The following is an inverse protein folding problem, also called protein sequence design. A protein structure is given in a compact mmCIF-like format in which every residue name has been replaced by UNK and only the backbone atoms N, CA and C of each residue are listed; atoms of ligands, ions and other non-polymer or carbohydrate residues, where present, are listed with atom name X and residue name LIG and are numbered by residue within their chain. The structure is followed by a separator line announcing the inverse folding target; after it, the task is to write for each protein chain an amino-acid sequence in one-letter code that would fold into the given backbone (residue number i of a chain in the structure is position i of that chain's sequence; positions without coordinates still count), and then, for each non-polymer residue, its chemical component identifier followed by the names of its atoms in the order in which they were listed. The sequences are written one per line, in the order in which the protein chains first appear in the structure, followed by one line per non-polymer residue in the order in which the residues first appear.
data_IF_633006998878
#
_entry.id   IF_633006998878
#
_cell.length_a   1.000
_cell.length_b   1.000
_cell.length_c   1.000
_cell.angle_alpha   90.00
_cell.angle_beta   90.00
_cell.angle_gamma   90.00
#
_symmetry.space_group_name_H-M   'P 1'
#
loop_
_entity.id
_entity.type
_entity.pdbx_description
1 polymer ?
#
# COMPACT_ATOMS: atom_id res chain seq x y z
N UNK A 1 14.06 -52.30 23.05
CA UNK A 1 13.29 -53.77 22.15
C UNK A 1 11.83 -53.15 21.97
N UNK A 2 11.28 -52.56 20.87
CA UNK A 2 11.46 -53.00 19.99
C UNK A 2 9.97 -52.56 19.17
N UNK A 3 10.27 -51.95 18.03
CA UNK A 3 9.04 -51.67 16.71
C UNK A 3 7.82 -51.77 16.77
N UNK A 4 6.59 -51.14 16.71
CA UNK A 4 5.95 -51.19 15.21
C UNK A 4 4.86 -49.99 15.10
N UNK A 5 4.80 -49.44 13.94
CA UNK A 5 4.22 -48.26 13.14
C UNK A 5 2.55 -48.60 13.12
N UNK A 6 1.61 -47.74 12.82
CA UNK A 6 0.78 -47.57 11.65
C UNK A 6 0.21 -46.46 11.61
N UNK A 7 -0.01 -46.03 10.50
CA UNK A 7 -0.71 -44.93 10.29
C UNK A 7 -2.07 -45.57 9.91
N UNK A 8 -3.25 -44.41 9.77
CA UNK A 8 -4.28 -44.13 8.69
C UNK A 8 -4.58 -42.27 9.18
N UNK A 9 -4.45 -41.85 8.24
CA UNK A 9 -5.41 -41.07 7.51
C UNK A 9 -6.92 -40.68 7.98
N UNK A 10 -7.25 -39.47 8.15
CA UNK A 10 -8.25 -38.31 7.62
C UNK A 10 -8.66 -37.59 7.05
N UNK A 11 -9.18 -37.60 5.43
CA UNK A 11 -9.33 -37.01 4.73
C UNK A 11 -10.62 -35.51 5.47
N UNK A 12 -10.49 -34.38 4.79
CA UNK A 12 -11.16 -33.70 5.11
C UNK A 12 -12.14 -33.52 3.63
N UNK A 13 -13.57 -33.33 3.74
CA UNK A 13 -14.19 -33.71 2.56
C UNK A 13 -14.14 -31.99 2.77
N UNK A 14 -14.46 -31.87 1.23
CA UNK A 14 -15.54 -30.27 0.53
C UNK A 14 -16.94 -30.48 0.84
N UNK A 15 -17.72 -29.29 1.67
CA UNK A 15 -19.32 -29.06 1.37
C UNK A 15 -19.31 -27.82 1.00
N UNK A 16 -19.67 -27.90 -0.30
CA UNK A 16 -21.01 -27.23 -0.78
C UNK A 16 -22.06 -26.55 0.22
N UNK A 17 -22.22 -25.45 -0.01
CA UNK A 17 -24.21 -25.05 0.55
C UNK A 17 -24.38 -24.90 -0.92
N UNK A 18 -25.75 -25.20 -1.48
CA UNK A 18 -26.36 -25.33 -2.50
C UNK A 18 -27.59 -23.31 -1.94
N UNK A 19 -27.26 -22.58 -2.51
CA UNK A 19 -28.68 -21.63 -2.80
C UNK A 19 -29.61 -20.99 -1.64
N UNK A 20 -29.81 -20.21 -1.05
CA UNK A 20 -31.23 -19.37 -0.91
C UNK A 20 -31.01 -17.90 -1.67
N UNK A 21 -32.15 -17.69 -2.32
CA UNK A 21 -32.31 -16.38 -3.07
C UNK A 21 -33.02 -15.31 -2.41
N UNK A 22 -32.68 -14.47 -2.06
CA UNK A 22 -33.70 -13.32 -2.33
C UNK A 22 -34.48 -12.77 -3.02
N UNK A 23 -35.44 -12.44 -3.77
CA UNK A 23 -36.00 -11.56 -4.61
C UNK A 23 -36.29 -10.42 -4.42
N UNK A 24 -35.22 -9.32 -5.07
CA UNK A 24 -35.71 -7.64 -4.95
C UNK A 24 -35.42 -7.12 -6.53
N UNK A 25 -36.73 -6.23 -6.69
CA UNK A 25 -36.92 -5.59 -7.59
C UNK A 25 -35.61 -4.76 -8.47
N UNK A 26 -35.63 -4.80 -9.84
CA UNK A 26 -34.87 -4.19 -10.55
C UNK A 26 -35.67 -2.65 -11.16
N UNK A 27 -35.39 -2.01 -10.58
CA UNK A 27 -35.80 -0.26 -11.03
C UNK A 27 -34.26 0.15 -11.51
N UNK A 28 -34.59 -0.15 -12.96
CA UNK A 28 -33.31 0.72 -13.58
C UNK A 28 -33.50 2.57 -13.66
N UNK A 29 -32.51 2.77 -13.23
CA UNK A 29 -32.27 4.42 -12.84
C UNK A 29 -31.51 4.60 -14.42
N UNK A 30 -32.03 4.97 -15.27
CA UNK A 30 -31.92 5.64 -16.63
C UNK A 30 -30.86 6.77 -16.51
N UNK A 31 -29.39 7.10 -16.43
CA UNK A 31 -28.63 7.73 -16.46
C UNK A 31 -27.49 8.72 -18.00
N UNK A 32 -28.48 9.60 -18.36
CA UNK A 32 -28.18 10.24 -19.31
C UNK A 32 -26.70 10.69 -18.94
N UNK A 33 -25.49 10.75 -19.92
CA UNK A 33 -24.15 10.32 -19.40
C UNK A 33 -23.79 12.47 -19.64
N UNK A 34 -22.32 12.74 -18.57
CA UNK A 34 -21.48 13.57 -18.84
C UNK A 34 -20.20 12.62 -19.51
N UNK A 35 -19.88 13.31 -21.03
CA UNK A 35 -18.31 12.92 -20.87
C UNK A 35 -17.88 13.21 -20.85
N UNK A 36 -17.08 13.46 -19.60
CA UNK A 36 -15.55 13.74 -18.97
C UNK A 36 -14.37 13.26 -19.56
N UNK A 37 -13.80 13.09 -21.05
CA UNK A 37 -12.76 12.24 -21.29
C UNK A 37 -11.10 13.16 -20.06
N UNK A 38 -10.99 12.82 -19.04
CA UNK A 38 -9.96 12.48 -18.26
C UNK A 38 -8.84 11.63 -18.84
N UNK A 39 -7.94 12.26 -19.87
CA UNK A 39 -6.75 11.48 -20.64
C UNK A 39 -5.27 11.12 -19.52
N UNK A 40 -5.50 10.25 -18.35
CA UNK A 40 -4.46 9.63 -17.77
C UNK A 40 -3.88 8.66 -18.12
N UNK A 41 -3.06 8.03 -19.20
CA UNK A 41 -2.17 7.37 -19.66
C UNK A 41 -0.71 7.06 -18.87
N UNK A 42 -0.77 6.67 -17.77
CA UNK A 42 0.32 6.09 -17.13
C UNK A 42 1.08 5.17 -17.74
N UNK A 43 2.42 5.40 -17.67
CA UNK A 43 3.22 4.05 -18.48
C UNK A 43 4.92 3.82 -17.88
N UNK A 44 5.42 2.63 -17.89
CA UNK A 44 6.43 1.79 -17.10
C UNK A 44 7.55 2.44 -17.63
N UNK A 45 8.41 2.93 -16.59
CA UNK A 45 10.34 2.66 -16.70
C UNK A 45 10.62 2.27 -15.64
N UNK A 46 11.28 1.06 -15.61
CA UNK A 46 11.79 0.15 -14.48
C UNK A 46 13.47 0.95 -14.75
N UNK A 47 14.25 1.42 -13.80
CA UNK A 47 15.59 2.22 -14.43
C UNK A 47 16.65 0.49 -13.14
N UNK A 48 17.73 0.01 -13.81
CA UNK A 48 18.37 0.79 -14.79
C UNK A 48 18.89 -0.76 -15.42
N UNK A 49 19.53 -1.17 -16.84
CA UNK A 49 20.19 -1.72 -17.68
C UNK A 49 20.34 -1.32 -19.00
N UNK A 50 21.62 -0.40 -19.32
CA UNK A 50 21.59 -0.08 -20.81
C UNK A 50 21.73 -0.81 -21.89
N UNK A 51 21.23 -0.59 -23.13
CA UNK A 51 21.57 0.27 -24.03
C UNK A 51 20.90 0.12 -25.70
N UNK A 52 20.10 1.43 -25.94
CA UNK A 52 19.50 1.49 -27.29
C UNK A 52 18.10 0.95 -27.58
N UNK A 53 17.46 2.11 -28.13
CA UNK A 53 16.89 1.73 -29.73
C UNK A 53 15.56 1.48 -29.71
N UNK A 54 14.39 2.27 -29.06
CA UNK A 54 13.00 2.58 -29.47
C UNK A 54 12.68 3.94 -29.54
N UNK A 55 13.11 4.75 -30.24
CA UNK A 55 12.39 6.13 -30.68
C UNK A 55 11.12 6.53 -31.35
N UNK A 56 9.99 5.72 -30.88
CA UNK A 56 8.76 6.54 -31.22
C UNK A 56 7.54 6.42 -30.15
N UNK A 57 7.27 7.91 -29.81
CA UNK A 57 6.25 8.46 -29.20
C UNK A 57 6.22 8.49 -27.47
N UNK A 58 7.51 8.85 -27.19
CA UNK A 58 7.73 9.19 -25.74
C UNK A 58 7.57 10.98 -25.69
N UNK A 59 5.80 11.62 -25.57
CA UNK A 59 5.96 12.68 -24.69
C UNK A 59 6.33 12.33 -23.71
N UNK A 60 7.77 12.70 -23.29
CA UNK A 60 8.54 12.33 -21.33
C UNK A 60 7.75 12.94 -20.48
N UNK A 61 6.83 12.82 -19.89
CA UNK A 61 6.40 13.36 -18.56
C UNK A 61 7.48 13.03 -17.66
N UNK A 62 8.15 14.01 -17.18
CA UNK A 62 8.88 14.29 -16.19
C UNK A 62 8.71 13.97 -15.13
N UNK A 63 9.61 12.81 -14.79
CA UNK A 63 9.42 12.31 -13.57
C UNK A 63 10.13 12.31 -12.58
N UNK A 64 9.77 12.97 -11.07
CA UNK A 64 10.61 12.98 -9.57
C UNK A 64 10.73 11.96 -8.85
N UNK A 65 11.84 12.17 -8.60
CA UNK A 65 12.26 11.23 -7.62
C UNK A 65 11.43 11.58 -6.02
N UNK A 66 10.70 10.42 -4.91
CA UNK A 66 10.29 10.68 -3.73
C UNK A 66 10.87 10.05 -3.25
N UNK A 67 10.71 9.86 -1.42
CA UNK A 67 11.13 8.63 -0.82
C UNK A 67 9.70 8.19 0.22
N UNK A 68 9.27 6.85 -0.31
CA UNK A 68 8.26 6.81 0.57
C UNK A 68 8.57 6.17 2.18
N UNK A 69 7.95 6.74 3.10
CA UNK A 69 7.78 5.65 4.33
C UNK A 69 6.56 4.93 4.80
N UNK A 70 6.78 3.64 5.06
CA UNK A 70 5.68 3.04 6.10
C UNK A 70 5.47 2.54 7.16
N UNK A 71 5.38 3.07 8.13
CA UNK A 71 5.33 2.53 9.63
C UNK A 71 3.76 1.80 9.94
N UNK A 72 3.97 0.57 10.40
CA UNK A 72 3.11 -0.44 10.58
C UNK A 72 3.56 -0.29 12.15
N UNK A 73 2.38 -0.32 12.87
CA UNK A 73 2.04 -0.17 14.67
C UNK A 73 1.27 -1.34 14.82
N UNK A 74 1.27 -2.19 16.37
CA UNK A 74 0.38 -2.92 16.92
C UNK A 74 0.27 -2.59 18.08
N UNK A 75 -1.27 -1.70 18.24
CA UNK A 75 -1.76 -1.63 19.33
C UNK A 75 -2.01 -2.69 20.08
N UNK A 76 -2.33 -2.64 21.67
CA UNK A 76 -2.86 -3.28 22.48
C UNK A 76 -4.23 -3.82 21.99
N UNK A 77 -4.80 -4.68 22.86
CA UNK A 77 -5.93 -5.20 22.58
C UNK A 77 -7.05 -4.31 23.14
N UNK A 78 -6.51 -3.68 24.17
CA UNK A 78 -7.79 -2.99 24.82
C UNK A 78 -7.58 -1.08 24.31
N UNK A 79 -7.23 -0.86 23.44
CA UNK A 79 -7.26 0.88 22.88
C UNK A 79 -8.61 1.65 22.51
N UNK A 80 -9.19 2.21 23.81
CA UNK A 80 -9.89 3.57 23.67
C UNK A 80 -10.02 4.45 22.36
N UNK A 81 -11.39 4.89 21.88
CA UNK A 81 -11.61 5.27 20.60
C UNK A 81 -10.74 6.71 20.85
N UNK A 82 -10.84 7.27 22.31
CA UNK A 82 -9.67 8.51 22.45
C UNK A 82 -8.82 8.41 22.71
N UNK A 83 -7.94 7.58 23.06
CA UNK A 83 -6.44 6.81 23.27
C UNK A 83 -5.78 6.54 21.45
N UNK A 84 -6.72 5.92 20.81
CA UNK A 84 -6.47 6.05 19.31
C UNK A 84 -6.37 7.22 18.77
N UNK A 85 -7.57 8.13 18.66
CA UNK A 85 -7.14 9.13 18.43
C UNK A 85 -6.49 10.34 18.73
N UNK A 86 -5.52 10.41 20.15
CA UNK A 86 -4.49 10.71 20.23
C UNK A 86 -3.59 10.28 19.70
N UNK A 87 -2.88 8.92 19.76
CA UNK A 87 -2.25 8.22 18.82
C UNK A 87 -1.57 9.22 17.60
N UNK A 88 -2.90 8.53 16.91
CA UNK A 88 -3.18 9.14 15.66
C UNK A 88 -2.79 10.53 15.13
N UNK A 89 -3.42 11.68 15.89
CA UNK A 89 -3.47 13.06 16.17
C UNK A 89 -1.88 13.08 15.98
N UNK A 90 -1.20 12.88 17.05
CA UNK A 90 -0.01 13.34 17.44
C UNK A 90 1.23 12.65 16.15
N UNK A 91 0.89 11.38 15.72
CA UNK A 91 1.07 11.34 14.22
C UNK A 91 1.25 12.31 13.32
N UNK A 92 -0.12 12.44 12.82
CA UNK A 92 -0.25 13.27 11.83
C UNK A 92 0.37 14.82 12.55
N UNK A 93 0.10 15.38 13.44
CA UNK A 93 1.02 16.67 13.52
C UNK A 93 2.20 16.85 13.23
N UNK A 94 3.00 15.27 13.48
CA UNK A 94 4.66 15.32 13.04
C UNK A 94 5.11 15.99 11.54
N UNK A 95 3.61 16.16 10.33
CA UNK A 95 3.65 16.50 9.16
C UNK A 95 4.20 18.51 9.57
N UNK A 96 3.46 19.45 10.45
CA UNK A 96 4.03 20.26 11.12
C UNK A 96 5.22 21.27 11.70
N UNK A 97 5.49 20.08 12.36
CA UNK A 97 6.61 20.31 13.25
C UNK A 97 8.11 20.02 12.37
N UNK A 98 7.62 19.41 11.43
CA UNK A 98 8.84 19.07 10.03
C UNK A 98 8.97 18.93 8.79
N UNK A 99 10.13 19.73 8.59
CA UNK A 99 10.73 20.34 7.43
C UNK A 99 10.64 18.69 6.57
N UNK A 100 9.85 18.74 5.68
CA UNK A 100 10.50 17.57 4.63
C UNK A 100 9.34 16.54 4.30
N UNK A 101 8.36 16.19 5.39
CA UNK A 101 7.42 15.02 4.70
C UNK A 101 6.35 16.24 4.09
N UNK A 102 6.07 15.98 3.06
CA UNK A 102 5.28 16.46 1.59
C UNK A 102 3.65 15.93 1.47
N UNK A 103 3.79 14.62 2.17
CA UNK A 103 2.53 13.91 2.03
C UNK A 103 2.46 12.88 3.45
N UNK A 104 1.10 12.77 4.05
CA UNK A 104 0.65 11.94 4.74
C UNK A 104 -0.49 11.29 5.07
N UNK A 105 -0.65 10.16 5.04
CA UNK A 105 -1.86 9.41 5.75
C UNK A 105 -1.96 8.25 6.37
N UNK A 106 -2.71 8.10 7.69
CA UNK A 106 -3.11 7.20 8.43
C UNK A 106 -4.38 6.94 8.87
N UNK A 107 -3.79 5.85 9.45
CA UNK A 107 -5.73 4.84 9.95
C UNK A 107 -5.51 3.14 10.29
N UNK A 108 -7.16 3.09 10.79
CA UNK A 108 -6.85 1.45 11.57
C UNK A 108 -7.25 0.44 10.36
N UNK A 109 -6.07 -0.40 10.67
CA UNK A 109 -5.98 -1.36 9.08
C UNK A 109 -7.80 -1.76 9.30
N UNK A 110 -8.30 -2.14 7.97
CA UNK A 110 -9.50 -2.83 8.09
C UNK A 110 -9.89 -4.12 8.20
N UNK A 111 -8.76 -5.03 7.83
CA UNK A 111 -8.86 -6.09 7.81
C UNK A 111 -8.00 -7.03 8.64
N UNK A 112 -8.11 -8.03 9.35
CA UNK A 112 -7.19 -8.44 10.37
C UNK A 112 -5.72 -9.12 9.24
N UNK A 113 -4.75 -9.16 9.63
CA UNK A 113 -3.50 -9.64 9.00
C UNK A 113 -2.50 -10.82 9.51
N UNK A 114 -2.24 -11.55 8.97
CA UNK A 114 -0.93 -12.88 9.71
C UNK A 114 -0.07 -12.30 10.80
N UNK A 115 -0.01 -10.80 10.77
CA UNK A 115 0.94 -9.94 11.31
C UNK A 115 0.77 -9.39 12.63
N UNK A 116 -0.88 -9.46 12.67
CA UNK A 116 -1.51 -8.33 13.48
C UNK A 116 -1.52 -6.91 13.90
N UNK A 117 -0.83 -6.69 12.36
CA UNK A 117 -0.74 -5.11 12.46
C UNK A 117 -2.15 -4.37 12.77
N UNK A 118 -2.11 -3.13 13.48
CA UNK A 118 -3.79 -2.68 13.75
C UNK A 118 -3.46 -1.30 13.52
N UNK A 119 -2.69 -0.24 12.95
CA UNK A 119 -3.17 0.69 12.02
C UNK A 119 -1.75 0.74 11.14
N UNK A 120 -1.65 1.53 10.12
CA UNK A 120 -0.37 2.26 9.38
C UNK A 120 -0.47 3.76 9.06
N UNK A 121 1.06 4.09 9.03
CA UNK A 121 1.22 5.41 9.19
C UNK A 121 2.02 5.58 7.22
N UNK A 122 1.35 6.34 6.61
CA UNK A 122 1.69 6.35 5.54
C UNK A 122 2.79 7.97 5.39
N UNK A 123 4.11 8.13 4.79
CA UNK A 123 4.48 9.48 4.84
C UNK A 123 5.73 9.77 3.11
N UNK A 124 5.37 10.28 2.44
CA UNK A 124 6.54 10.98 1.90
C UNK A 124 6.85 11.81 2.10
N UNK A 125 8.60 11.69 2.10
CA UNK A 125 9.52 12.43 1.98
C UNK A 125 10.07 13.14 0.34
N UNK A 126 10.54 14.56 0.51
CA UNK A 126 11.13 14.99 -0.74
C UNK A 126 12.57 14.39 -1.35
N UNK A 127 13.31 13.68 -0.05
CA UNK A 127 14.60 13.21 -0.15
C UNK A 127 14.89 12.38 0.85
N UNK A 128 15.61 11.32 0.70
CA UNK A 128 16.16 10.79 1.85
C UNK A 128 17.07 11.26 2.98
N UNK A 129 17.61 12.35 2.75
CA UNK A 129 18.43 13.44 3.83
C UNK A 129 16.93 13.86 5.17
N UNK A 130 15.78 14.24 4.35
CA UNK A 130 14.74 14.37 5.12
C UNK A 130 13.89 12.92 5.96
N UNK A 131 13.89 11.99 5.01
CA UNK A 131 13.83 11.23 6.15
C UNK A 131 14.86 10.61 6.99
N UNK A 132 16.12 10.61 7.26
CA UNK A 132 17.46 10.35 8.06
C UNK A 132 16.80 11.45 8.99
N UNK A 133 17.06 12.61 9.21
CA UNK A 133 16.38 13.69 10.13
C UNK A 133 15.13 13.69 10.84
N UNK A 134 14.44 12.59 10.29
CA UNK A 134 12.70 12.56 10.49
C UNK A 134 13.22 11.23 11.38
N UNK A 135 13.97 10.15 11.62
CA UNK A 135 14.42 9.78 12.73
C UNK A 135 15.30 9.94 13.74
N UNK A 136 15.88 10.97 13.50
CA UNK A 136 16.87 11.72 14.56
C UNK A 136 15.34 12.85 15.53
N UNK A 137 14.51 13.11 14.92
CA UNK A 137 13.68 14.56 15.42
C UNK A 137 13.59 14.42 16.76
N UNK A 138 13.80 15.52 17.68
CA UNK A 138 13.32 15.00 19.01
C UNK A 138 11.53 15.27 19.24
N UNK A 139 11.24 15.65 18.87
CA UNK A 139 9.65 16.37 18.48
C UNK A 139 8.99 14.78 18.13
N UNK A 140 9.65 13.83 17.21
CA UNK A 140 9.21 12.82 16.66
C UNK A 140 9.30 11.78 17.91
N UNK A 141 10.87 11.38 18.50
CA UNK A 141 10.91 10.59 19.27
C UNK A 141 9.83 10.72 20.54
N UNK A 142 9.79 12.14 20.89
CA UNK A 142 9.24 12.49 22.29
C UNK A 142 7.22 11.63 21.62
N UNK A 143 6.83 12.06 20.57
CA UNK A 143 6.08 11.52 19.66
C UNK A 143 5.35 9.58 19.72
N UNK A 144 6.71 9.15 19.83
CA UNK A 144 6.71 7.52 19.74
C UNK A 144 6.66 7.35 20.84
N UNK A 145 7.35 7.92 21.91
CA UNK A 145 7.45 7.75 23.50
C UNK A 145 6.03 7.58 24.39
N UNK A 146 5.67 9.01 23.85
CA UNK A 146 4.93 8.98 25.06
C UNK A 146 3.07 8.75 24.21
N UNK A 147 3.01 8.90 22.96
CA UNK A 147 1.92 8.86 22.39
C UNK A 147 2.01 7.33 21.52
N UNK A 148 3.17 6.94 21.05
CA UNK A 148 2.84 5.48 20.44
C UNK A 148 3.10 4.58 21.23
N UNK A 149 3.87 4.20 22.14
CA UNK A 149 5.06 2.97 22.49
C UNK A 149 4.08 3.08 23.67
N UNK A 150 3.03 4.02 24.50
CA UNK A 150 2.13 4.18 25.51
C UNK A 150 1.35 2.95 25.01
N UNK A 151 0.28 3.23 23.86
CA UNK A 151 -0.20 1.92 23.51
C UNK A 151 0.25 1.37 22.42
N UNK A 152 1.24 0.86 21.78
CA UNK A 152 1.58 0.00 20.89
C UNK A 152 2.73 -0.75 21.55
N UNK A 153 2.99 -2.17 21.10
CA UNK A 153 4.06 -2.97 21.43
C UNK A 153 5.14 -3.14 20.32
N UNK A 154 4.74 -3.35 19.26
CA UNK A 154 5.57 -3.03 17.93
C UNK A 154 5.36 -1.95 17.35
N UNK A 155 6.44 -1.99 16.53
CA UNK A 155 6.75 -0.64 15.39
C UNK A 155 7.31 -1.40 14.12
N UNK A 156 6.99 -1.52 13.04
CA UNK A 156 7.84 -1.68 12.07
C UNK A 156 7.83 -0.72 10.81
N UNK A 157 9.40 -0.01 10.12
CA UNK A 157 9.39 0.48 8.68
C UNK A 157 10.16 0.22 8.07
N UNK A 158 9.36 0.16 6.78
CA UNK A 158 9.81 -0.26 5.28
C UNK A 158 9.99 1.27 4.86
N UNK A 159 10.92 1.67 3.98
CA UNK A 159 11.37 2.89 3.43
C UNK A 159 12.10 2.49 2.19
N UNK A 160 11.53 3.34 1.29
CA UNK A 160 11.88 3.09 -0.33
C UNK A 160 11.80 4.28 -1.07
N UNK A 161 12.88 4.35 -2.38
CA UNK A 161 12.85 5.34 -3.54
C UNK A 161 11.71 4.95 -4.01
N UNK A 162 11.13 5.88 -4.83
CA UNK A 162 9.86 5.94 -5.93
C UNK A 162 10.47 7.10 -6.78
N UNK A 163 9.36 6.79 -7.81
CA UNK A 163 9.37 8.03 -9.11
C UNK A 163 7.56 8.09 -8.97
N UNK A 164 7.58 9.86 -9.05
CA UNK A 164 6.17 10.14 -9.47
C UNK A 164 5.67 10.80 -10.67
N UNK A 165 4.87 11.45 -11.21
CA UNK A 165 5.22 12.65 -12.37
C UNK A 165 5.35 13.85 -11.73
N UNK A 166 6.23 14.53 -12.43
CA UNK A 166 6.84 16.07 -12.04
C UNK A 166 5.76 17.05 -11.92
N UNK A 167 4.77 16.61 -11.28
CA UNK A 167 3.46 17.83 -11.09
C UNK A 167 3.02 17.48 -9.40
N UNK A 168 2.97 18.93 -9.37
CA UNK A 168 2.34 19.57 -8.08
C UNK A 168 1.46 18.09 -7.17
N UNK A 169 0.23 17.90 -7.76
CA UNK A 169 -0.54 17.40 -7.57
C UNK A 169 -0.22 15.59 -6.81
N UNK A 170 0.74 15.25 -8.03
CA UNK A 170 1.44 13.79 -7.69
C UNK A 170 2.66 13.87 -6.13
N UNK A 171 3.24 14.68 -6.62
CA UNK A 171 4.05 15.38 -5.72
C UNK A 171 3.68 15.12 -4.35
N UNK A 172 3.02 16.32 -3.76
CA UNK A 172 2.32 16.53 -3.03
C UNK A 172 1.37 15.85 -2.23
N UNK A 173 0.15 14.65 -3.38
CA UNK A 173 -0.42 13.65 -3.04
C UNK A 173 -1.63 14.90 -2.61
N UNK A 174 -2.17 15.94 -3.12
CA UNK A 174 -2.93 17.60 -2.72
C UNK A 174 -4.08 17.04 -4.18
N UNK A 175 -4.86 17.32 -3.84
CA UNK A 175 -6.30 17.54 -4.58
C UNK A 175 -7.53 16.77 -4.69
N UNK A 176 -8.53 16.89 -5.61
CA UNK A 176 -9.78 16.44 -5.20
C UNK A 176 -9.70 14.34 -4.94
N UNK A 177 -8.77 13.97 -5.80
CA UNK A 177 -8.59 12.53 -5.91
C UNK A 177 -7.57 12.57 -5.01
N UNK A 178 -7.09 12.71 -4.27
CA UNK A 178 -6.01 12.41 -2.72
C UNK A 178 -7.16 12.84 -1.73
N UNK A 179 -8.26 13.34 -1.38
CA UNK A 179 -8.84 14.33 0.27
C UNK A 179 -10.03 12.73 0.43
N UNK A 180 -9.69 11.79 -0.43
CA UNK A 180 -10.55 10.61 0.37
C UNK A 180 -10.30 9.03 -0.46
N UNK A 181 -10.53 8.04 0.18
CA UNK A 181 -10.15 6.70 -0.75
C UNK A 181 -9.28 5.63 0.08
N UNK A 182 -8.68 5.28 -0.27
CA UNK A 182 -7.98 3.87 0.43
C UNK A 182 -6.80 4.24 -0.39
N UNK A 183 -5.80 3.83 0.77
CA UNK A 183 -4.19 3.62 0.72
C UNK A 183 -3.98 1.54 1.26
N UNK A 184 -3.36 1.40 0.13
CA UNK A 184 -3.33 -0.25 -0.23
C UNK A 184 -1.97 -0.13 0.30
N UNK A 185 -1.28 -1.09 1.35
CA UNK A 185 -0.07 -1.01 1.55
C UNK A 185 0.17 -2.89 1.15
N UNK A 186 1.68 -2.63 0.21
CA UNK A 186 1.88 -4.10 -0.16
C UNK A 186 3.37 -4.18 0.16
N UNK A 187 3.35 -5.24 1.12
CA UNK A 187 5.12 -5.32 1.89
C UNK A 187 5.29 -6.71 1.24
N UNK A 188 6.67 -6.89 0.40
CA UNK A 188 6.93 -8.29 -0.33
C UNK A 188 8.38 -8.45 0.00
N UNK A 189 8.65 -9.97 0.48
CA UNK A 189 9.97 -10.69 0.55
C UNK A 189 9.76 -11.92 -0.57
N UNK A 190 11.14 -11.78 -1.23
CA UNK A 190 11.63 -12.98 -2.44
C UNK A 190 12.18 -13.63 -1.92
N UNK A 191 12.18 -14.70 -2.81
CA UNK A 191 13.06 -16.49 -2.05
C UNK A 191 14.21 -15.54 -2.81
N UNK A 192 15.19 -16.18 -1.44
CA UNK A 192 16.65 -15.97 -1.91
C UNK A 192 17.14 -16.52 -3.01
N UNK A 193 16.44 -17.90 -3.66
CA UNK A 193 17.26 -17.96 -4.82
C UNK A 193 16.30 -17.29 -6.20
N UNK A 194 15.19 -16.79 -6.17
CA UNK A 194 14.88 -15.73 -6.96
C UNK A 194 15.73 -15.17 -7.97
N UNK A 195 15.84 -14.91 -9.20
CA UNK A 195 16.27 -14.25 -9.89
C UNK A 195 15.90 -12.81 -10.07
N UNK A 196 17.16 -11.98 -9.95
CA UNK A 196 16.72 -10.32 -10.46
C UNK A 196 15.39 -10.14 -11.41
N UNK A 197 15.50 -10.43 -12.34
CA UNK A 197 14.92 -10.23 -13.36
C UNK A 197 13.77 -11.31 -13.31
N UNK A 198 13.42 -11.86 -12.38
CA UNK A 198 12.16 -12.21 -11.99
C UNK A 198 11.20 -11.36 -11.29
N UNK A 199 11.81 -11.22 -10.20
CA UNK A 199 11.54 -9.91 -9.43
C UNK A 199 11.10 -8.81 -10.06
N UNK A 200 11.77 -8.18 -10.59
CA UNK A 200 12.04 -7.22 -11.99
C UNK A 200 10.81 -7.19 -12.93
N UNK A 201 10.39 -8.38 -13.39
CA UNK A 201 9.48 -8.88 -14.21
C UNK A 201 8.08 -8.96 -13.28
N UNK A 202 8.04 -9.72 -12.33
CA UNK A 202 6.71 -9.73 -11.34
C UNK A 202 6.40 -8.15 -11.28
N UNK A 203 7.07 -7.54 -10.94
CA UNK A 203 7.24 -6.05 -10.14
C UNK A 203 6.78 -5.15 -11.34
N UNK A 204 7.25 -5.03 -12.86
CA UNK A 204 7.27 -4.52 -14.24
C UNK A 204 5.41 -5.52 -14.51
N UNK A 205 4.92 -6.39 -14.13
CA UNK A 205 3.83 -6.62 -14.44
C UNK A 205 2.32 -6.75 -13.60
N UNK A 206 2.69 -6.12 -12.18
CA UNK A 206 1.79 -5.37 -11.38
C UNK A 206 1.86 -4.08 -12.05
N UNK A 207 3.16 -3.58 -11.94
CA UNK A 207 2.62 -2.12 -12.92
C UNK A 207 1.57 -1.88 -13.92
N UNK A 208 2.11 -2.55 -14.88
CA UNK A 208 1.28 -2.89 -15.90
C UNK A 208 -0.39 -2.63 -15.20
N UNK A 209 -0.95 -3.71 -14.88
CA UNK A 209 -2.35 -3.58 -14.47
C UNK A 209 -3.04 -2.54 -13.62
N UNK A 210 -1.48 -2.08 -12.80
CA UNK A 210 -1.95 -0.91 -12.09
C UNK A 210 -2.15 0.80 -13.23
N UNK A 211 -1.49 1.00 -14.35
CA UNK A 211 -1.29 1.69 -15.88
C UNK A 211 -2.57 1.73 -16.26
N UNK A 212 -2.99 0.17 -16.82
CA UNK A 212 -4.48 -0.33 -17.28
C UNK A 212 -5.65 0.24 -16.15
N UNK A 213 -5.35 0.71 -15.13
CA UNK A 213 -6.82 1.25 -13.65
C UNK A 213 -6.24 2.22 -13.74
N UNK A 214 -6.67 2.92 -14.50
CA UNK A 214 -6.36 5.04 -13.95
C UNK A 214 -8.44 5.24 -13.80
N UNK A 215 -9.16 4.55 -13.75
CA UNK A 215 -10.73 4.93 -13.41
C UNK A 215 -10.53 4.29 -11.65
N UNK A 216 -9.16 3.41 -10.97
CA UNK A 216 -9.80 3.12 -10.40
C UNK A 216 -8.82 3.72 -9.17
N UNK A 217 -7.36 3.46 -9.70
CA UNK A 217 -6.01 4.25 -9.01
C UNK A 217 -6.03 5.38 -9.09
N UNK A 218 -5.54 6.32 -8.48
CA UNK A 218 -5.15 7.76 -7.97
C UNK A 218 -3.56 7.56 -8.55
N UNK A 219 -2.69 6.84 -7.88
CA UNK A 219 -1.30 7.13 -7.40
C UNK A 219 -0.67 5.22 -7.39
N UNK A 220 0.50 5.35 -8.11
CA UNK A 220 1.32 3.67 -7.33
C UNK A 220 2.27 3.88 -7.05
N UNK A 221 3.11 3.35 -6.35
CA UNK A 221 4.51 3.59 -6.03
C UNK A 221 5.21 1.83 -5.56
N UNK A 222 6.44 2.25 -6.00
CA UNK A 222 6.86 0.91 -5.15
C UNK A 222 8.62 1.08 -5.14
N UNK A 223 9.20 -0.07 -4.10
CA UNK A 223 10.81 -0.15 -4.48
C UNK A 223 11.07 -0.72 -3.36
N UNK A 224 12.48 -1.09 -3.69
CA UNK A 224 13.88 -1.64 -2.95
C UNK A 224 13.64 -0.74 -1.59
N UNK A 225 13.49 -1.61 -0.45
CA UNK A 225 13.05 -0.99 0.76
C UNK A 225 14.93 -1.21 1.29
N UNK A 226 15.17 0.16 1.94
CA UNK A 226 16.44 0.47 2.43
C UNK A 226 16.88 0.96 3.73
N UNK A 227 15.22 0.65 4.29
CA UNK A 227 15.47 0.56 6.07
C UNK A 227 16.36 -0.56 6.76
N UNK A 228 17.20 -0.27 7.55
CA UNK A 228 17.99 -0.95 7.94
C UNK A 228 17.80 -2.20 9.00
N UNK A 229 16.47 -1.67 9.90
CA UNK A 229 15.51 -2.15 10.75
C UNK A 229 14.65 -3.12 10.80
N UNK A 230 13.94 -2.72 8.97
CA UNK A 230 13.28 -4.09 9.04
C UNK A 230 13.83 -4.63 8.08
N UNK A 231 14.51 -5.94 7.99
CA UNK A 231 14.45 -7.06 7.20
C UNK A 231 13.90 -7.65 6.50
N UNK A 232 12.41 -7.78 6.91
CA UNK A 232 11.54 -9.22 6.85
C UNK A 232 11.00 -8.83 5.55
N UNK A 233 11.17 -7.57 5.15
CA UNK A 233 10.36 -7.02 3.66
C UNK A 233 11.03 -6.39 2.97
N UNK A 234 11.71 -6.79 1.65
CA UNK A 234 12.64 -6.59 0.80
C UNK A 234 11.99 -5.07 -0.41
N UNK A 235 10.86 -5.47 -0.45
CA UNK A 235 9.92 -4.03 -0.88
C UNK A 235 8.90 -3.89 -0.87
N UNK A 236 8.26 -2.50 -0.53
CA UNK A 236 7.01 -1.92 -0.45
C UNK A 236 6.34 -1.46 -1.56
N UNK A 237 5.24 -1.28 -2.11
CA UNK A 237 4.09 -1.12 -2.61
C UNK A 237 3.50 -0.16 -2.13
N UNK A 238 2.80 1.09 -2.40
CA UNK A 238 1.38 1.93 -2.19
C UNK A 238 0.61 2.19 -3.25
N UNK A 239 -0.16 2.19 -2.92
CA UNK A 239 -1.44 2.47 -4.27
C UNK A 239 -2.49 3.32 -3.47
N UNK A 240 -2.87 4.01 -3.95
CA UNK A 240 -3.92 4.76 -3.72
C UNK A 240 -5.43 4.52 -4.81
N UNK A 241 -6.28 4.39 -3.93
CA UNK A 241 -7.65 4.00 -4.94
C UNK A 241 -8.49 5.10 -4.55
N UNK A 242 -9.33 5.50 -5.62
CA UNK A 242 -10.23 6.60 -6.00
C UNK A 242 -11.41 6.34 -4.41
N UNK A 243 -11.88 4.80 -4.50
CA UNK A 243 -12.98 4.10 -2.64
C UNK A 243 -12.88 3.42 -2.88
N UNK A 244 -13.32 2.69 -1.61
CA UNK A 244 -13.58 1.29 -1.34
C UNK A 244 -14.22 0.49 -2.14
N UNK A 245 -15.33 1.03 -2.74
CA UNK A 245 -15.45 0.17 -4.32
C UNK A 245 -13.98 -0.19 -5.63
N UNK A 246 -13.59 0.71 -5.69
CA UNK A 246 -12.86 0.94 -6.72
C UNK A 246 -11.63 0.06 -6.20
N UNK A 247 -11.07 -0.01 -5.25
CA UNK A 247 -10.49 -0.62 -4.33
C UNK A 247 -10.96 -2.43 -4.65
N UNK A 248 -12.16 -2.64 -4.02
CA UNK A 248 -12.72 -3.90 -4.25
C UNK A 248 -12.41 -4.81 -5.54
N UNK A 249 -13.63 -3.82 -6.81
CA UNK A 249 -13.12 -4.41 -8.13
C UNK A 249 -11.46 -4.45 -8.08
N UNK A 250 -10.56 -3.67 -8.20
CA UNK A 250 -9.35 -4.17 -8.28
C UNK A 250 -8.75 -5.28 -7.50
N UNK A 251 -8.97 -5.65 -6.41
CA UNK A 251 -7.96 -7.21 -5.33
C UNK A 251 -9.26 -8.48 -5.83
N UNK A 252 -10.21 -7.91 -6.56
CA UNK A 252 -11.28 -8.86 -7.02
C UNK A 252 -11.19 -9.36 -8.74
N UNK A 253 -10.56 -8.35 -9.48
CA UNK A 253 -10.26 -8.39 -10.60
C UNK A 253 -9.36 -9.79 -11.22
N UNK A 254 -9.81 -10.60 -12.19
CA UNK A 254 -8.85 -11.32 -12.93
C UNK A 254 -7.60 -11.03 -13.25
N UNK A 255 -7.33 -9.98 -13.83
CA UNK A 255 -5.90 -9.36 -14.29
C UNK A 255 -5.00 -9.49 -13.09
N UNK A 256 -5.30 -8.70 -12.02
CA UNK A 256 -4.63 -8.77 -10.41
C UNK A 256 -3.91 -10.27 -9.94
N UNK A 257 -5.24 -11.15 -10.08
CA UNK A 257 -4.86 -12.49 -9.38
C UNK A 257 -3.98 -13.09 -10.24
N UNK A 258 -4.02 -13.06 -11.64
CA UNK A 258 -3.32 -13.57 -12.54
C UNK A 258 -2.13 -13.25 -12.62
N UNK A 259 -1.98 -11.93 -12.56
CA UNK A 259 -0.56 -11.78 -12.12
C UNK A 259 0.09 -12.25 -10.46
N UNK A 260 -0.65 -12.36 -9.92
CA UNK A 260 -0.15 -12.62 -8.72
C UNK A 260 0.14 -14.41 -8.35
N UNK A 261 -0.66 -14.90 -9.13
CA UNK A 261 -1.03 -16.45 -9.42
C UNK A 261 0.74 -16.51 -10.24
N UNK A 262 0.49 -16.22 -11.42
CA UNK A 262 1.66 -16.45 -12.65
C UNK A 262 2.94 -15.80 -12.31
N UNK A 263 3.45 -14.42 -11.68
CA UNK A 263 4.41 -13.66 -11.46
C UNK A 263 4.80 -13.51 -9.72
N UNK A 264 3.76 -13.90 -8.85
CA UNK A 264 4.33 -13.46 -7.88
C UNK A 264 4.45 -14.72 -6.97
N UNK A 265 3.64 -15.25 -6.97
CA UNK A 265 3.48 -16.75 -6.38
C UNK A 265 4.54 -17.82 -6.33
N UNK A 266 5.36 -17.65 -7.59
CA UNK A 266 6.79 -18.31 -7.70
C UNK A 266 8.17 -18.03 -7.00
N UNK A 267 7.78 -16.45 -6.98
CA UNK A 267 8.98 -15.77 -6.44
C UNK A 267 9.38 -15.37 -4.98
N UNK A 268 7.72 -15.40 -4.26
CA UNK A 268 7.63 -14.37 -3.37
C UNK A 268 7.46 -15.42 -2.16
N UNK A 269 8.52 -15.26 -1.21
CA UNK A 269 8.68 -16.04 0.09
C UNK A 269 7.71 -15.27 1.12
N UNK A 270 7.50 -14.55 1.55
CA UNK A 270 6.10 -13.35 2.45
C UNK A 270 5.87 -12.38 2.00
N UNK A 271 4.30 -11.98 2.40
CA UNK A 271 4.00 -10.86 1.93
C UNK A 271 2.89 -10.44 2.69
N UNK A 272 3.14 -9.01 3.04
CA UNK A 272 1.95 -8.75 3.97
C UNK A 272 1.05 -7.50 2.91
N UNK A 273 -0.34 -7.73 3.18
CA UNK A 273 -1.47 -7.17 2.35
C UNK A 273 -2.34 -6.45 3.21
N UNK A 274 -2.60 -4.59 3.06
CA UNK A 274 -2.88 -4.25 3.98
C UNK A 274 -3.59 -3.05 3.86
N UNK A 275 -4.87 -2.43 3.76
CA UNK A 275 -5.60 -1.26 3.38
C UNK A 275 -6.15 -0.70 4.92
N UNK A 276 -6.02 0.76 5.15
CA UNK A 276 -6.97 1.87 5.52
C UNK A 276 -7.84 2.82 5.11
N UNK A 277 -8.65 3.36 5.41
CA UNK A 277 -9.21 4.59 4.62
C UNK A 277 -8.56 5.56 5.08
N UNK A 278 -8.46 6.68 4.40
CA UNK A 278 -8.56 7.99 4.13
C UNK A 278 -9.78 8.59 3.83
N UNK A 279 -9.79 9.39 5.25
CA UNK A 279 -11.09 10.46 5.36
C UNK A 279 -10.79 11.92 4.59
N UNK A 280 -11.34 12.55 4.43
CA UNK A 280 -11.75 13.88 3.84
C UNK A 280 -10.92 14.79 5.58
N UNK A 281 -9.98 15.24 5.56
CA UNK A 281 -9.20 16.04 7.17
C UNK A 281 -10.69 16.72 7.01
N UNK A 282 -11.21 17.04 8.20
CA UNK A 282 -12.46 17.78 8.69
C UNK A 282 -13.55 17.35 8.27
N UNK A 283 -14.24 16.30 8.22
CA UNK A 283 -15.76 16.21 8.10
C UNK A 283 -16.19 15.88 8.86
N UNK A 284 -15.36 15.75 10.74
CA UNK A 284 -15.92 15.57 11.86
C UNK A 284 -14.60 16.35 12.37
N UNK A 285 -14.83 18.05 12.47
CA UNK A 285 -14.17 18.97 13.17
C UNK A 285 -15.12 18.20 14.57
N UNK A 286 -14.17 17.77 15.94
CA UNK A 286 -15.15 17.86 16.96
C UNK A 286 -15.92 18.96 17.29
#
# INVERSE_FOLDING_TARGET
MGFAMQCSTYAYSICVPRRLTPTLSFQAYKWNGFKTQSKNQMRLLCAAGDNQSSNLLASQRKRRKVVEHICLLNAKEDLSEEEENDMLDYLYTTQYQMGGIIAISLGRISAQNGDQYTHAVYMRFQRKENLEKFYENSFYLKVLKDHVMTYCHELMNVDYESEVDDDMLSIFRKGEEFGHGVEFVLLLSFNAGALDNQVEHALASLATVMLESPSLIVQFTQGLNFNPSSKEYTHGVVIRFRSVEAFEIFIRSQEYKNVWISKFQPVVQKSLSLHFLVDPVGTEIM
#
